data_IF_975112637532
#
_entry.id   IF_975112637532
#
_cell.length_a   1.000
_cell.length_b   1.000
_cell.length_c   1.000
_cell.angle_alpha   90.00
_cell.angle_beta   90.00
_cell.angle_gamma   90.00
#
_symmetry.space_group_name_H-M   'P 1'
#
loop_
_entity.id
_entity.type
_entity.pdbx_description
1 polymer ?
#
# COMPACT_ATOMS: atom_id res chain seq x y z
N UNK A 1 -7.49 25.59 -27.94
CA UNK A 1 -8.69 24.85 -28.19
C UNK A 1 -8.37 23.63 -27.52
N UNK A 2 -9.14 22.70 -26.88
CA UNK A 2 -8.28 21.26 -26.37
C UNK A 2 -8.01 20.65 -27.42
N UNK A 3 -6.76 19.72 -27.31
CA UNK A 3 -6.20 19.12 -28.28
C UNK A 3 -7.24 18.06 -28.82
N UNK A 4 -7.66 17.59 -29.78
CA UNK A 4 -8.59 16.30 -30.48
C UNK A 4 -8.26 15.08 -29.13
N UNK A 5 -8.94 13.81 -28.91
CA UNK A 5 -8.86 12.90 -28.46
C UNK A 5 -8.04 11.70 -29.54
N UNK A 6 -6.92 11.19 -28.88
CA UNK A 6 -6.08 10.55 -29.66
C UNK A 6 -6.56 8.85 -29.08
N UNK A 7 -6.22 7.63 -29.99
CA UNK A 7 -6.44 6.58 -29.65
C UNK A 7 -4.85 6.22 -29.51
N UNK A 8 -4.36 5.50 -28.60
CA UNK A 8 -3.45 5.07 -27.99
C UNK A 8 -3.30 3.59 -28.10
N UNK A 9 -2.56 2.65 -29.08
CA UNK A 9 -2.37 1.14 -28.84
C UNK A 9 -1.81 1.02 -28.08
N UNK A 10 -1.98 0.06 -26.75
CA UNK A 10 -1.68 -0.41 -25.31
C UNK A 10 -1.80 -2.04 -25.91
N UNK A 11 -0.87 -2.49 -25.95
CA UNK A 11 -0.37 -3.80 -26.61
C UNK A 11 -1.31 -4.57 -27.14
N UNK A 12 -2.25 -4.01 -28.44
CA UNK A 12 -3.38 -4.59 -28.90
C UNK A 12 -4.58 -3.83 -28.85
N UNK A 13 -4.91 -2.99 -27.87
CA UNK A 13 -5.82 -2.94 -26.81
C UNK A 13 -5.61 -0.75 -27.78
N UNK A 14 -6.43 -0.25 -28.30
CA UNK A 14 -6.97 1.10 -28.13
C UNK A 14 -7.63 1.43 -27.37
N UNK A 15 -6.48 2.49 -26.29
CA UNK A 15 -6.47 3.51 -25.14
C UNK A 15 -7.20 4.54 -25.61
N UNK A 16 -8.41 5.63 -25.30
CA UNK A 16 -8.85 6.86 -25.70
C UNK A 16 -8.07 7.64 -24.91
N UNK A 17 -7.00 8.85 -24.98
CA UNK A 17 -6.85 10.08 -24.35
C UNK A 17 -7.20 10.73 -24.80
N UNK A 18 -7.16 11.77 -23.90
CA UNK A 18 -8.07 13.49 -23.70
C UNK A 18 -7.30 14.36 -22.75
N UNK A 19 -7.10 15.69 -23.15
CA UNK A 19 -6.43 16.83 -22.43
C UNK A 19 -5.12 16.73 -22.30
N UNK A 20 -4.07 15.86 -22.98
CA UNK A 20 -2.86 15.30 -22.88
C UNK A 20 -1.98 16.65 -22.60
N UNK A 21 -2.44 18.15 -22.41
CA UNK A 21 -1.43 18.98 -21.49
C UNK A 21 -1.81 19.58 -21.03
N UNK A 22 -3.13 19.07 -20.33
CA UNK A 22 -3.31 19.60 -18.84
C UNK A 22 -2.70 19.51 -18.26
N UNK A 23 -2.07 20.33 -17.29
CA UNK A 23 -1.19 20.13 -16.12
C UNK A 23 -1.69 19.70 -14.63
N UNK A 24 -1.23 18.78 -14.36
CA UNK A 24 -1.43 17.79 -13.44
C UNK A 24 -0.84 18.05 -12.22
N UNK A 25 0.85 18.24 -12.28
CA UNK A 25 1.88 18.84 -11.26
C UNK A 25 2.41 20.20 -11.38
N UNK A 26 2.00 21.36 -11.32
CA UNK A 26 2.45 22.45 -11.57
C UNK A 26 4.09 22.97 -11.20
N UNK A 27 3.94 22.29 -10.41
CA UNK A 27 6.01 22.43 -10.10
C UNK A 27 6.53 21.93 -11.06
N UNK A 28 6.44 20.79 -11.76
CA UNK A 28 7.08 20.20 -12.93
C UNK A 28 6.65 21.55 -14.22
N UNK A 29 6.04 21.75 -14.02
CA UNK A 29 5.46 22.42 -15.55
C UNK A 29 5.32 21.44 -16.62
N UNK A 30 5.82 21.63 -18.02
CA UNK A 30 5.73 20.83 -19.14
C UNK A 30 5.87 19.47 -18.64
N UNK A 31 7.17 19.38 -17.97
CA UNK A 31 7.07 17.79 -17.71
C UNK A 31 5.70 16.81 -16.17
N UNK A 32 5.06 18.17 -16.17
CA UNK A 32 3.99 17.66 -15.04
C UNK A 32 2.20 17.72 -15.44
N UNK A 33 2.76 16.99 -16.94
CA UNK A 33 1.21 17.03 -17.53
C UNK A 33 0.28 15.44 -17.53
N UNK A 34 -0.86 15.96 -17.83
CA UNK A 34 -1.35 14.14 -18.07
C UNK A 34 -0.48 13.65 -18.70
N UNK A 35 -0.17 13.73 -19.79
CA UNK A 35 0.81 13.21 -21.17
C UNK A 35 1.78 12.66 -20.34
N UNK A 36 2.76 13.44 -19.82
CA UNK A 36 3.77 12.73 -19.02
C UNK A 36 3.85 11.60 -17.62
N UNK A 37 2.14 11.78 -17.15
CA UNK A 37 1.75 10.66 -16.58
C UNK A 37 1.10 9.52 -17.15
N UNK A 38 0.46 9.66 -18.06
CA UNK A 38 0.27 8.79 -18.91
C UNK A 38 1.20 7.92 -19.65
N UNK A 39 2.29 8.39 -20.04
CA UNK A 39 3.28 8.21 -20.69
C UNK A 39 4.31 7.19 -19.76
N UNK A 40 4.23 7.47 -18.55
CA UNK A 40 4.90 7.60 -17.53
C UNK A 40 4.39 5.69 -17.17
N UNK A 41 3.17 5.92 -17.25
CA UNK A 41 2.02 4.84 -16.91
C UNK A 41 2.80 3.27 -18.02
N UNK A 42 2.43 3.77 -19.06
CA UNK A 42 3.08 2.89 -20.15
C UNK A 42 4.48 2.28 -20.43
N UNK A 43 5.48 3.17 -19.86
CA UNK A 43 7.00 2.74 -19.30
C UNK A 43 6.95 1.77 -18.47
N UNK A 44 6.63 1.54 -17.67
CA UNK A 44 6.33 1.17 -16.25
C UNK A 44 5.40 -0.12 -16.18
N UNK A 45 4.23 -0.18 -17.33
CA UNK A 45 3.04 -1.22 -16.90
C UNK A 45 3.20 -2.40 -17.07
N UNK A 46 4.76 -2.77 -17.81
CA UNK A 46 4.56 -4.79 -17.83
C UNK A 46 5.11 -4.55 -16.35
N UNK A 47 6.54 -4.42 -15.58
CA UNK A 47 6.64 -4.76 -14.42
C UNK A 47 5.42 -4.19 -13.14
N UNK A 48 4.75 -2.78 -13.63
CA UNK A 48 3.60 -2.95 -12.46
C UNK A 48 2.50 -3.61 -12.80
N UNK A 49 1.96 -4.11 -14.33
CA UNK A 49 1.45 -5.48 -14.67
C UNK A 49 1.59 -6.63 -13.22
N UNK A 50 2.76 -7.04 -13.22
CA UNK A 50 3.25 -8.29 -12.61
C UNK A 50 2.89 -8.10 -11.22
N UNK A 51 2.67 -7.19 -10.69
CA UNK A 51 2.49 -6.88 -9.06
C UNK A 51 0.80 -6.40 -9.29
N UNK A 52 0.58 -6.44 -10.24
CA UNK A 52 -1.34 -5.62 -10.25
C UNK A 52 -2.12 -7.03 -10.59
N UNK A 53 -1.60 -7.63 -11.15
CA UNK A 53 -1.88 -9.02 -12.01
C UNK A 53 -3.29 -9.39 -11.25
N UNK A 54 -4.41 -9.60 -11.65
CA UNK A 54 -5.66 -10.11 -11.27
C UNK A 54 -6.30 -9.29 -10.07
N UNK A 55 -5.74 -7.89 -9.40
CA UNK A 55 -6.02 -7.37 -8.31
C UNK A 55 -6.95 -6.54 -8.71
N UNK A 56 -8.47 -6.57 -7.37
CA UNK A 56 -9.11 -5.27 -7.64
C UNK A 56 -8.34 -4.25 -7.15
N UNK A 57 -8.39 -3.37 -7.48
CA UNK A 57 -8.17 -1.70 -7.51
C UNK A 57 -8.55 -0.45 -7.72
N UNK A 58 -8.76 0.63 -6.38
CA UNK A 58 -9.41 1.42 -5.95
C UNK A 58 -8.41 2.57 -6.74
N UNK A 59 -9.36 3.68 -7.66
CA UNK A 59 -8.41 4.82 -8.00
C UNK A 59 -8.38 6.12 -7.44
N UNK A 60 -6.89 6.78 -6.78
CA UNK A 60 -6.92 8.18 -6.54
C UNK A 60 -6.92 9.23 -7.77
N UNK A 61 -8.13 9.88 -7.68
CA UNK A 61 -8.47 10.68 -9.26
C UNK A 61 -8.03 12.85 -8.88
N UNK A 62 -7.10 12.81 -9.50
CA UNK A 62 -7.08 14.04 -9.74
C UNK A 62 -7.64 14.80 -11.26
N UNK A 63 -8.89 14.66 -11.40
CA UNK A 63 -8.99 15.24 -12.99
C UNK A 63 -8.52 16.62 -13.04
N UNK A 64 -8.39 17.84 -12.47
CA UNK A 64 -7.80 18.82 -12.37
C UNK A 64 -6.27 18.95 -11.97
N UNK A 65 -5.57 18.41 -11.92
CA UNK A 65 -4.44 18.05 -11.08
C UNK A 65 -4.41 17.88 -9.60
N UNK A 66 -3.23 17.66 -8.65
CA UNK A 66 -3.04 17.49 -7.49
C UNK A 66 -3.34 18.60 -6.70
N UNK A 67 -3.59 19.99 -6.93
CA UNK A 67 -4.47 20.74 -6.42
C UNK A 67 -5.70 20.83 -6.37
N UNK A 68 -6.28 20.17 -7.46
CA UNK A 68 -8.16 20.12 -7.53
C UNK A 68 -8.38 19.25 -6.66
N UNK A 69 -9.66 18.82 -6.99
CA UNK A 69 -10.55 18.12 -6.50
C UNK A 69 -9.72 16.63 -6.48
N UNK A 70 -9.56 15.60 -5.42
CA UNK A 70 -9.57 14.15 -5.27
C UNK A 70 -11.17 13.83 -5.03
N UNK A 71 -10.66 12.62 -5.74
CA UNK A 71 -11.69 11.42 -5.99
C UNK A 71 -11.29 10.47 -5.77
N UNK A 72 -11.81 9.27 -4.68
CA UNK A 72 -11.37 8.57 -4.67
C UNK A 72 -12.20 7.46 -4.60
N UNK A 73 -12.67 6.36 -6.02
CA UNK A 73 -13.16 5.94 -6.44
C UNK A 73 -12.96 4.33 -6.11
N UNK A 74 -14.01 3.52 -5.48
CA UNK A 74 -13.98 2.14 -5.26
C UNK A 74 -14.62 1.49 -6.41
N UNK A 75 -15.51 2.01 -6.76
CA UNK A 75 -16.80 1.35 -7.77
C UNK A 75 -16.10 1.61 -9.11
N UNK A 76 -16.30 0.87 -10.07
CA UNK A 76 -16.10 0.77 -11.64
C UNK A 76 -17.05 1.47 -12.27
N UNK A 77 -16.93 2.87 -13.07
CA UNK A 77 -18.50 3.41 -13.45
C UNK A 77 -19.38 2.56 -14.61
N UNK A 78 -20.51 2.78 -14.43
CA UNK A 78 -21.57 2.06 -14.69
C UNK A 78 -21.53 2.16 -16.47
N UNK A 79 -20.78 3.15 -17.00
CA UNK A 79 -20.45 3.03 -18.22
C UNK A 79 -18.80 2.84 -18.48
N UNK A 80 -17.91 1.79 -19.08
CA UNK A 80 -16.53 2.02 -19.27
C UNK A 80 -16.56 1.14 -20.36
N UNK A 81 -15.13 1.25 -21.08
CA UNK A 81 -14.67 0.56 -21.93
C UNK A 81 -15.13 -1.14 -22.01
N UNK A 82 -15.80 -1.50 -23.02
CA UNK A 82 -15.81 -3.54 -22.92
C UNK A 82 -14.95 -4.39 -22.58
N UNK A 83 -13.44 -3.61 -23.08
CA UNK A 83 -12.19 -4.35 -22.48
C UNK A 83 -11.53 -4.58 -20.92
N UNK A 84 -12.63 -3.72 -19.99
CA UNK A 84 -12.24 -3.45 -19.02
C UNK A 84 -12.57 -4.54 -18.24
N UNK A 85 -12.15 -5.04 -17.49
CA UNK A 85 -12.45 -6.25 -16.30
C UNK A 85 -12.69 -5.87 -14.80
N UNK A 86 -13.56 -6.80 -14.24
CA UNK A 86 -14.05 -6.03 -12.99
C UNK A 86 -14.15 -7.42 -11.88
N UNK A 87 -14.44 -6.71 -10.36
CA UNK A 87 -14.15 -8.10 -10.08
C UNK A 87 -15.39 -7.69 -8.56
N UNK A 88 -15.68 -7.99 -8.05
CA UNK A 88 -16.55 -7.93 -6.54
C UNK A 88 -15.63 -8.21 -5.43
N UNK A 89 -15.49 -7.02 -4.80
CA UNK A 89 -15.19 -7.06 -3.27
C UNK A 89 -16.05 -6.95 -2.30
N UNK A 90 -15.90 -7.15 -1.34
CA UNK A 90 -16.59 -7.04 -0.05
C UNK A 90 -15.95 -6.11 1.03
N UNK A 91 -16.78 -4.90 1.30
CA UNK A 91 -16.00 -3.97 2.61
C UNK A 91 -16.14 -4.41 3.62
N UNK A 92 -15.92 -3.85 4.63
CA UNK A 92 -15.84 -3.96 6.06
C UNK A 92 -17.01 -4.41 6.75
N UNK A 93 -18.03 -3.12 6.10
CA UNK A 93 -19.14 -3.42 6.27
C UNK A 93 -20.50 -4.35 5.61
N UNK A 94 -20.04 -5.41 4.95
CA UNK A 94 -20.20 -6.49 4.19
C UNK A 94 -21.18 -5.98 2.77
N UNK A 95 -21.20 -5.05 2.10
CA UNK A 95 -20.97 -4.36 1.01
C UNK A 95 -20.44 -5.31 0.17
N UNK A 96 -20.66 -5.14 -1.26
CA UNK A 96 -20.08 -5.37 -2.49
C UNK A 96 -20.04 -3.85 -3.19
N UNK A 97 -18.96 -4.17 -3.88
CA UNK A 97 -18.69 -3.27 -5.55
C UNK A 97 -17.94 -4.23 -6.20
N UNK A 98 -18.29 -3.88 -7.75
CA UNK A 98 -17.27 -4.31 -8.48
C UNK A 98 -16.22 -3.39 -8.55
N UNK A 99 -15.39 -3.75 -8.36
CA UNK A 99 -13.66 -2.72 -8.45
C UNK A 99 -13.29 -2.90 -9.97
N UNK A 100 -12.03 -2.12 -10.32
CA UNK A 100 -11.59 -2.66 -10.84
C UNK A 100 -10.20 -3.58 -10.99
N UNK A 101 -10.47 -4.66 -12.13
CA UNK A 101 -9.64 -5.62 -12.26
C UNK A 101 -8.63 -5.51 -13.02
N UNK A 102 -7.08 -5.20 -12.63
CA UNK A 102 -5.97 -5.52 -13.78
C UNK A 102 -5.70 -6.67 -14.16
N UNK A 103 -6.00 -6.41 -15.05
CA UNK A 103 -5.74 -7.99 -16.30
C UNK A 103 -4.33 -7.35 -17.28
N UNK A 104 -4.26 -6.14 -17.59
CA UNK A 104 -3.87 -5.64 -19.06
C UNK A 104 -3.52 -4.27 -18.55
N UNK A 105 -2.36 -4.06 -19.56
CA UNK A 105 -1.68 -2.52 -19.53
C UNK A 105 -2.55 -1.52 -19.75
N UNK A 106 -3.90 -1.84 -20.43
CA UNK A 106 -4.64 -0.44 -20.62
C UNK A 106 -5.79 -0.50 -19.72
N UNK A 107 -5.72 -1.22 -18.95
CA UNK A 107 -6.17 -0.93 -17.81
C UNK A 107 -5.75 -0.01 -17.33
N UNK A 108 -4.35 0.27 -16.82
CA UNK A 108 -3.79 0.81 -16.42
C UNK A 108 -3.93 2.23 -16.77
N UNK A 109 -3.36 2.17 -18.19
CA UNK A 109 -3.88 3.30 -19.23
C UNK A 109 -4.75 4.34 -18.70
N UNK A 110 -6.46 3.41 -18.92
CA UNK A 110 -7.66 3.65 -18.43
C UNK A 110 -7.39 4.76 -17.67
N UNK A 111 -6.86 4.04 -16.40
CA UNK A 111 -7.13 4.42 -14.89
C UNK A 111 -6.26 5.90 -15.14
N UNK A 112 -4.95 5.87 -15.97
CA UNK A 112 -4.42 7.32 -16.14
C UNK A 112 -4.93 8.33 -16.79
N UNK A 113 -5.79 8.10 -17.70
CA UNK A 113 -6.50 8.69 -18.89
C UNK A 113 -7.96 9.34 -18.10
N UNK A 114 -7.92 8.86 -16.85
CA UNK A 114 -9.52 9.03 -15.88
C UNK A 114 -8.94 10.21 -15.24
N UNK A 115 -7.91 10.36 -14.65
CA UNK A 115 -6.88 11.60 -14.33
C UNK A 115 -6.27 10.89 -12.87
N UNK A 116 -6.41 9.04 -12.87
CA UNK A 116 -5.56 8.70 -11.59
C UNK A 116 -4.35 8.46 -11.85
N UNK A 117 -4.09 9.28 -10.47
CA UNK A 117 -2.70 9.76 -9.51
C UNK A 117 -2.03 7.87 -9.22
N UNK A 118 -2.74 7.68 -8.16
CA UNK A 118 -2.53 6.29 -7.24
C UNK A 118 -3.34 5.45 -7.91
N UNK A 119 -2.72 4.31 -8.02
CA UNK A 119 -3.94 3.13 -8.13
C UNK A 119 -3.40 1.99 -6.63
N UNK A 120 -4.48 1.92 -6.19
CA UNK A 120 -4.83 1.29 -4.60
C UNK A 120 -5.30 -0.48 -4.64
N UNK A 121 -4.64 -1.18 -5.08
CA UNK A 121 -4.90 -2.60 -4.95
C UNK A 121 -5.07 -2.99 -3.91
N UNK A 122 -6.13 -4.27 -3.56
CA UNK A 122 -6.06 -4.82 -2.65
C UNK A 122 -5.35 -6.09 -2.42
N UNK A 123 -5.17 -6.42 -1.41
CA UNK A 123 -3.80 -7.40 -0.83
C UNK A 123 -4.59 -9.11 -1.61
N UNK A 124 -5.38 -9.10 -3.16
CA UNK A 124 -6.22 -10.48 -3.16
C UNK A 124 -5.91 -10.20 -4.67
N UNK A 125 -5.93 -11.72 -4.98
CA UNK A 125 -6.33 -11.73 -6.63
C UNK A 125 -7.81 -12.21 -6.76
N UNK A 126 -8.18 -11.75 -7.71
CA UNK A 126 -9.86 -12.21 -8.04
C UNK A 126 -9.51 -13.73 -9.01
N UNK A 127 -10.46 -15.27 -8.37
CA UNK A 127 -11.66 -14.29 -7.46
C UNK A 127 -12.06 -14.52 -6.20
N UNK A 128 -10.64 -15.24 -5.63
CA UNK A 128 -10.47 -15.39 -4.46
C UNK A 128 -10.51 -13.91 -3.49
N UNK A 129 -11.52 -13.17 -3.49
CA UNK A 129 -11.45 -11.76 -2.86
C UNK A 129 -11.28 -11.75 -0.95
N UNK A 130 -11.36 -13.10 -0.74
CA UNK A 130 -11.23 -13.21 1.19
C UNK A 130 -10.09 -13.54 1.69
N UNK A 131 -8.78 -14.59 1.01
CA UNK A 131 -8.13 -14.68 1.44
C UNK A 131 -6.85 -13.86 0.82
N UNK A 132 -5.76 -13.20 1.27
CA UNK A 132 -5.22 -12.00 0.85
C UNK A 132 -3.68 -13.18 0.83
N UNK A 133 -3.51 -12.98 -0.72
CA UNK A 133 -2.07 -13.49 -1.21
C UNK A 133 -0.64 -12.48 -0.84
N UNK A 134 -1.01 -11.01 -0.06
CA UNK A 134 -0.14 -10.44 0.10
C UNK A 134 0.05 -9.94 2.12
N UNK A 135 0.75 -10.09 2.51
CA UNK A 135 0.87 -9.40 4.46
C UNK A 135 1.76 -8.02 3.87
N UNK A 136 1.11 -7.34 3.99
CA UNK A 136 1.51 -5.57 3.98
C UNK A 136 2.88 -5.36 5.31
N UNK A 137 3.37 -4.43 5.10
CA UNK A 137 4.12 -3.85 6.67
C UNK A 137 4.77 -2.24 6.03
N UNK A 138 3.78 -1.32 6.73
CA UNK A 138 3.76 -0.19 6.32
C UNK A 138 4.88 0.58 7.71
N UNK A 139 5.72 1.30 7.07
CA UNK A 139 6.81 1.67 8.27
C UNK A 139 6.63 3.32 8.06
N UNK A 140 5.75 3.85 8.93
CA UNK A 140 5.15 5.03 8.67
C UNK A 140 5.82 6.52 9.72
N UNK A 141 7.05 7.18 9.11
CA UNK A 141 7.57 7.94 10.51
C UNK A 141 6.18 8.52 10.61
N UNK A 142 6.28 9.19 12.09
CA UNK A 142 5.57 10.20 13.03
C UNK A 142 6.61 11.23 13.17
N UNK A 143 5.65 12.76 13.33
CA UNK A 143 6.41 13.83 13.38
C UNK A 143 7.53 13.87 14.47
N UNK A 144 8.73 14.02 14.02
CA UNK A 144 10.57 14.08 14.69
C UNK A 144 10.99 12.95 13.79
N UNK A 145 10.22 12.38 12.81
CA UNK A 145 11.03 10.84 12.33
C UNK A 145 10.95 11.33 10.98
N UNK A 146 11.68 10.39 9.78
CA UNK A 146 11.70 10.43 8.71
C UNK A 146 11.57 9.10 7.78
N UNK A 147 12.25 9.50 6.30
CA UNK A 147 12.30 8.44 5.37
C UNK A 147 13.24 7.42 6.05
N UNK A 148 14.87 8.41 6.29
CA UNK A 148 15.92 7.59 6.93
C UNK A 148 15.94 7.07 7.82
N UNK A 149 15.29 6.59 9.13
CA UNK A 149 14.46 5.97 10.14
C UNK A 149 13.76 4.39 9.74
N UNK A 150 13.15 5.28 8.74
CA UNK A 150 11.96 3.99 8.30
C UNK A 150 12.49 3.18 7.34
N UNK A 151 13.97 3.45 5.85
CA UNK A 151 14.78 2.65 6.02
C UNK A 151 15.51 1.55 6.72
N UNK A 152 16.07 2.47 7.46
CA UNK A 152 16.96 1.94 8.68
C UNK A 152 16.46 1.03 9.45
N UNK A 153 14.99 1.23 10.13
CA UNK A 153 14.23 -0.11 10.98
C UNK A 153 13.93 -1.10 10.02
N UNK A 154 13.95 -0.88 8.52
CA UNK A 154 13.47 -2.05 7.61
C UNK A 154 14.78 -2.63 7.14
N UNK A 155 15.89 -2.27 7.49
CA UNK A 155 17.00 -2.84 7.07
C UNK A 155 17.58 -3.72 8.16
N UNK A 156 17.86 -3.11 9.06
CA UNK A 156 18.37 -3.31 10.53
C UNK A 156 17.52 -4.55 10.97
N UNK A 157 16.42 -4.44 11.17
CA UNK A 157 15.96 -4.82 12.34
C UNK A 157 14.55 -5.81 11.63
N UNK A 158 13.40 -5.32 10.45
CA UNK A 158 12.80 -6.09 10.18
C UNK A 158 13.14 -7.17 9.05
N UNK A 159 13.83 -6.86 8.05
CA UNK A 159 14.73 -7.96 7.57
C UNK A 159 15.53 -9.21 8.10
N UNK A 160 16.04 -8.66 9.21
CA UNK A 160 16.72 -10.02 9.97
C UNK A 160 15.12 -10.52 10.62
N UNK A 161 14.82 -10.43 11.11
CA UNK A 161 13.71 -11.06 12.14
C UNK A 161 12.53 -11.96 10.23
N UNK A 162 12.32 -11.08 9.06
CA UNK A 162 12.16 -12.02 8.21
C UNK A 162 12.73 -13.31 7.72
N UNK A 163 14.55 -12.87 8.02
CA UNK A 163 15.80 -13.66 7.69
C UNK A 163 15.62 -15.42 8.59
N UNK A 164 15.23 -15.05 10.04
CA UNK A 164 15.60 -15.46 11.30
C UNK A 164 13.83 -16.24 11.23
N UNK A 165 12.73 -16.01 10.32
CA UNK A 165 11.31 -16.67 10.17
C UNK A 165 11.94 -17.43 8.76
N UNK A 166 12.87 -17.44 8.04
CA UNK A 166 12.78 -17.88 6.49
C UNK A 166 11.47 -17.54 5.91
N UNK A 167 11.46 -16.21 5.80
CA UNK A 167 10.30 -15.38 5.53
C UNK A 167 11.29 -14.61 4.50
N UNK A 168 10.63 -14.32 2.94
CA UNK A 168 11.20 -13.04 2.35
C UNK A 168 10.36 -11.63 1.80
N UNK A 169 11.02 -11.14 2.36
CA UNK A 169 9.97 -9.59 2.10
C UNK A 169 10.74 -8.90 0.77
N UNK A 170 9.80 -8.07 0.23
CA UNK A 170 10.11 -7.34 -0.87
C UNK A 170 10.15 -6.20 -0.53
N UNK A 171 11.21 -5.01 -0.33
CA UNK A 171 10.44 -3.16 -0.04
C UNK A 171 10.77 -2.25 -1.07
N UNK A 172 9.63 -1.67 -0.62
CA UNK A 172 9.38 -0.59 -1.92
C UNK A 172 9.83 0.90 -0.69
N UNK A 173 9.85 2.35 -1.41
CA UNK A 173 9.64 3.48 -0.62
C UNK A 173 7.89 3.45 -1.58
N UNK A 174 7.42 4.31 -0.13
CA UNK A 174 5.86 4.75 -0.53
C UNK A 174 5.63 5.72 -1.58
N UNK A 175 6.89 6.46 -1.85
CA UNK A 175 7.12 7.85 -2.04
C UNK A 175 6.72 8.81 -1.88
N UNK A 176 5.75 8.45 -0.11
CA UNK A 176 6.39 9.80 0.93
C UNK A 176 7.35 9.61 1.78
N UNK A 177 6.70 9.84 2.41
CA UNK A 177 7.85 9.30 4.02
C UNK A 177 7.96 7.92 4.70
N UNK A 178 7.68 7.07 4.45
CA UNK A 178 7.36 6.36 4.82
C UNK A 178 7.89 4.70 3.74
N UNK A 179 7.79 3.78 4.55
CA UNK A 179 8.45 2.05 4.13
C UNK A 179 7.36 1.06 3.70
N UNK A 180 7.17 0.24 2.46
CA UNK A 180 6.12 -0.77 2.46
C UNK A 180 6.77 -1.39 2.42
N UNK A 181 7.01 -3.07 3.10
CA UNK A 181 7.41 -4.25 3.13
C UNK A 181 6.29 -5.56 2.52
N UNK A 182 6.43 -5.92 1.59
CA UNK A 182 5.60 -6.90 1.02
C UNK A 182 6.01 -8.03 1.43
N UNK A 183 4.92 -9.20 1.40
CA UNK A 183 5.57 -10.26 1.73
C UNK A 183 4.55 -11.48 1.22
N UNK A 184 4.89 -12.25 0.28
CA UNK A 184 4.35 -13.10 -0.59
C UNK A 184 3.63 -14.35 0.07
N UNK A 185 2.03 -14.31 0.26
CA UNK A 185 1.92 -15.68 1.51
C UNK A 185 0.84 -16.78 0.91
N UNK A 186 0.57 -17.78 0.60
CA UNK A 186 -0.62 -18.68 0.54
C UNK A 186 -1.93 -17.75 0.65
N UNK A 187 -2.85 -18.04 0.03
CA UNK A 187 -3.87 -17.15 0.05
C UNK A 187 -5.26 -18.79 0.89
N UNK A 188 -4.49 -19.00 2.21
CA UNK A 188 -4.97 -20.07 2.78
C UNK A 188 -5.29 -19.49 4.29
N UNK A 189 -5.78 -18.27 4.13
CA UNK A 189 -5.71 -17.29 5.56
C UNK A 189 -6.98 -16.14 5.12
N UNK A 190 -7.88 -15.94 6.22
CA UNK A 190 -8.45 -14.40 6.01
C UNK A 190 -7.92 -13.29 6.23
N UNK A 191 -8.43 -12.29 5.90
CA UNK A 191 -7.71 -11.00 6.19
C UNK A 191 -7.59 -10.92 8.15
N UNK A 192 -8.70 -11.16 8.86
CA UNK A 192 -8.49 -11.36 10.43
C UNK A 192 -6.74 -12.15 10.77
N UNK A 193 -6.74 -13.37 9.90
CA UNK A 193 -5.35 -14.18 10.31
C UNK A 193 -4.50 -13.24 9.76
N UNK A 194 -4.45 -12.46 8.91
CA UNK A 194 -3.31 -12.08 7.87
C UNK A 194 -2.97 -10.72 8.67
N UNK A 195 -4.29 -9.94 9.50
CA UNK A 195 -3.90 -9.10 10.13
C UNK A 195 -3.26 -9.32 11.57
N UNK A 196 -3.83 -10.12 12.12
CA UNK A 196 -3.33 -10.57 13.34
C UNK A 196 -1.58 -11.25 13.20
N UNK A 197 -1.27 -11.87 12.26
CA UNK A 197 0.31 -12.01 11.91
C UNK A 197 0.75 -10.67 11.50
N UNK A 198 0.38 -9.63 10.98
CA UNK A 198 1.02 -8.55 11.53
C UNK A 198 1.17 -7.70 12.08
N UNK A 199 0.17 -7.95 13.39
CA UNK A 199 0.38 -7.45 14.50
C UNK A 199 1.40 -8.22 15.39
N UNK A 200 1.48 -9.43 15.39
CA UNK A 200 2.48 -10.37 15.88
C UNK A 200 3.95 -9.45 15.32
N UNK A 201 4.54 -9.90 14.02
CA UNK A 201 5.32 -9.12 13.58
C UNK A 201 6.20 -7.72 13.93
N UNK A 202 5.10 -6.94 14.20
CA UNK A 202 4.42 -5.31 14.45
C UNK A 202 5.13 -5.26 15.85
N UNK A 203 4.55 -6.19 16.53
CA UNK A 203 5.22 -6.09 18.30
C UNK A 203 6.43 -6.75 18.04
N UNK A 204 6.74 -7.96 17.72
CA UNK A 204 8.58 -8.19 17.15
C UNK A 204 9.50 -7.13 17.13
N UNK A 205 9.18 -6.85 16.57
CA UNK A 205 9.86 -5.22 15.68
C UNK A 205 9.94 -3.75 16.73
N UNK A 206 8.82 -4.00 17.08
CA UNK A 206 8.84 -3.01 18.50
C UNK A 206 9.85 -3.71 19.31
N UNK A 207 9.70 -4.43 19.70
CA UNK A 207 10.95 -5.30 21.35
C UNK A 207 11.81 -4.77 20.67
N UNK A 208 11.69 -5.19 19.63
CA UNK A 208 13.72 -5.49 18.98
C UNK A 208 14.22 -4.11 19.09
N UNK A 209 13.53 -2.94 18.93
CA UNK A 209 13.61 -1.63 18.63
C UNK A 209 12.93 -0.70 19.32
N UNK A 210 12.56 -0.59 20.62
CA UNK A 210 11.61 0.17 21.02
C UNK A 210 11.49 1.52 21.04
N UNK A 211 12.65 1.92 21.52
CA UNK A 211 12.74 3.84 21.12
C UNK A 211 12.78 4.26 19.81
N UNK A 212 12.64 3.42 18.75
CA UNK A 212 12.36 3.81 17.27
C UNK A 212 11.10 3.40 16.69
N UNK A 213 10.37 2.61 17.47
CA UNK A 213 9.33 1.55 16.97
C UNK A 213 8.28 1.80 17.74
N UNK A 214 7.02 1.96 17.32
CA UNK A 214 5.72 1.97 17.71
C UNK A 214 4.51 0.88 17.52
N UNK A 215 3.62 0.63 17.96
CA UNK A 215 2.61 0.19 17.59
C UNK A 215 1.48 0.83 18.43
N UNK A 216 1.58 1.64 19.11
CA UNK A 216 0.56 2.52 20.01
C UNK A 216 -0.81 3.07 18.50
N UNK A 217 -1.49 2.65 18.94
CA UNK A 217 -3.06 2.99 18.10
C UNK A 217 -3.28 4.74 18.59
N UNK A 218 -2.78 5.37 19.56
CA UNK A 218 -3.32 6.74 19.66
C UNK A 218 -1.97 7.33 19.90
N UNK A 219 -2.29 8.41 18.58
CA UNK A 219 -1.11 9.27 17.96
C UNK A 219 -0.25 9.73 19.26
N UNK A 220 -0.85 10.43 20.10
CA UNK A 220 -0.15 10.65 21.64
C UNK A 220 0.98 10.11 22.54
N UNK A 221 0.71 8.40 21.99
CA UNK A 221 1.54 7.91 23.01
C UNK A 221 2.87 7.12 22.16
N UNK A 222 2.48 7.70 20.78
CA UNK A 222 3.57 7.10 19.68
C UNK A 222 5.38 7.70 19.87
N UNK A 223 4.47 8.95 20.22
CA UNK A 223 6.22 9.71 20.44
C UNK A 223 7.12 10.04 19.38
N UNK A 224 8.57 10.32 18.76
CA UNK A 224 9.18 10.56 17.83
C UNK A 224 9.74 9.34 17.02
N UNK A 225 8.90 8.24 17.47
CA UNK A 225 9.30 6.89 16.59
C UNK A 225 8.42 6.35 15.30
N UNK A 226 8.36 5.46 14.37
CA UNK A 226 8.33 4.64 13.63
C UNK A 226 6.85 4.04 14.10
N UNK A 227 5.70 4.26 13.39
CA UNK A 227 4.58 3.58 13.24
C UNK A 227 4.49 2.46 12.52
N UNK A 228 4.41 1.43 12.76
CA UNK A 228 3.62 0.08 12.44
C UNK A 228 2.84 0.28 11.77
N UNK A 229 1.99 0.58 10.70
CA UNK A 229 0.46 0.36 10.80
C UNK A 229 0.06 -1.00 10.17
N UNK A 230 -0.18 -1.64 11.44
CA UNK A 230 -0.82 -2.79 11.24
C UNK A 230 -2.07 -3.15 10.74
N UNK A 231 -2.74 -1.89 10.70
CA UNK A 231 -4.32 -2.22 10.45
C UNK A 231 -4.30 -1.63 8.77
N UNK A 232 -3.08 -1.68 7.91
CA UNK A 232 -3.10 -1.80 6.39
C UNK A 232 -3.28 -3.24 5.99
N UNK A 233 -3.41 -3.85 6.71
CA UNK A 233 -3.93 -5.70 6.39
C UNK A 233 -5.31 -5.72 6.88
N UNK A 234 -6.40 -5.09 6.87
CA UNK A 234 -7.70 -4.79 7.21
C UNK A 234 -7.81 -4.62 5.89
N UNK A 235 -9.20 -4.97 5.30
CA UNK A 235 -10.04 -5.00 3.99
C UNK A 235 -9.88 -2.97 3.98
N UNK A 236 -10.59 -2.85 2.45
CA UNK A 236 -10.89 -1.88 2.18
C UNK A 236 -9.52 -0.59 2.78
N UNK A 237 -8.19 -0.74 2.86
CA UNK A 237 -7.15 0.37 3.50
C UNK A 237 -6.71 1.35 1.88
N UNK A 238 -6.37 2.46 2.18
CA UNK A 238 -5.51 2.94 1.29
C UNK A 238 -4.08 2.20 1.15
N UNK A 239 -3.63 1.74 0.28
CA UNK A 239 -2.38 1.56 0.33
C UNK A 239 -1.97 1.83 -1.58
N UNK A 240 -0.62 2.04 -1.39
CA UNK A 240 -0.24 2.79 -3.12
C UNK A 240 0.54 1.49 -3.42
N UNK A 241 0.13 0.90 -4.91
CA UNK A 241 0.46 -0.15 -5.58
C UNK A 241 2.31 0.37 -5.95
N UNK A 242 3.32 -0.52 -6.12
CA UNK A 242 4.07 -0.44 -6.99
C UNK A 242 4.02 0.27 -8.06
N UNK A 243 5.41 0.92 -8.14
CA UNK A 243 5.11 1.76 -9.63
C UNK A 243 3.87 3.04 -9.78
N UNK A 244 2.97 3.40 -8.43
CA UNK A 244 2.07 4.29 -8.65
C UNK A 244 3.00 5.79 -8.38
N UNK A 245 2.28 6.14 -9.32
CA UNK A 245 2.78 8.08 -8.71
C UNK A 245 1.88 8.42 -7.44
N UNK A 246 2.96 9.33 -6.88
CA UNK A 246 2.02 9.75 -6.19
C UNK A 246 1.36 11.52 -6.02
N UNK A 247 0.53 11.88 -5.12
CA UNK A 247 0.35 12.97 -5.22
C UNK A 247 1.30 14.48 -4.65
N UNK A 248 2.61 14.09 -4.99
CA UNK A 248 3.54 15.22 -4.25
C UNK A 248 3.94 16.08 -5.53
N UNK A 249 4.03 17.15 -4.75
CA UNK A 249 4.92 18.24 -5.85
C UNK A 249 6.08 18.24 -7.30
N UNK A 250 6.36 17.17 -6.84
CA UNK A 250 7.54 16.78 -7.83
C UNK A 250 7.19 14.87 -8.49
N UNK A 251 6.06 14.81 -8.19
CA UNK A 251 5.56 13.26 -8.81
C UNK A 251 6.69 12.31 -8.27
N UNK A 252 6.80 11.84 -6.95
CA UNK A 252 7.51 10.84 -6.42
C UNK A 252 6.20 9.65 -7.36
N UNK A 253 7.34 8.46 -6.76
CA UNK A 253 6.70 7.33 -7.29
C UNK A 253 6.84 6.08 -5.99
N UNK A 254 6.28 5.27 -5.50
CA UNK A 254 6.09 3.88 -4.91
C UNK A 254 6.89 2.99 -5.55
N UNK A 255 8.87 3.55 -5.31
CA UNK A 255 9.77 2.29 -6.02
C UNK A 255 10.09 1.51 -5.70
N UNK A 256 10.15 -0.20 -5.89
CA UNK A 256 10.36 -1.19 -5.90
C UNK A 256 11.85 -1.19 -5.92
N UNK A 257 12.68 -1.47 -4.99
CA UNK A 257 13.86 -1.94 -4.46
C UNK A 257 14.40 -2.99 -3.88
N UNK A 258 15.46 -3.41 -3.97
CA UNK A 258 16.60 -4.57 -3.23
C UNK A 258 16.88 -3.86 -2.00
N UNK A 259 16.97 -4.86 -0.69
CA UNK A 259 17.15 -4.75 0.01
C UNK A 259 18.67 -3.58 0.69
N UNK A 260 19.67 -4.15 -0.75
CA UNK A 260 20.68 -2.99 -0.48
C UNK A 260 20.67 -1.62 -1.48
N UNK A 261 19.94 -1.00 -2.17
CA UNK A 261 18.97 0.13 -2.68
C UNK A 261 18.27 0.86 -1.24
N UNK A 262 17.56 0.05 -0.62
CA UNK A 262 16.71 1.07 0.12
C UNK A 262 17.71 1.39 1.30
N UNK A 263 18.84 0.50 1.60
CA UNK A 263 19.73 1.48 2.59
C UNK A 263 20.12 2.89 2.46
N UNK A 264 20.10 2.85 1.08
CA UNK A 264 20.89 4.34 0.77
C UNK A 264 19.66 5.15 -0.12
N UNK A 265 18.45 4.79 -0.16
CA UNK A 265 17.66 5.16 -0.75
C UNK A 265 17.18 6.55 -0.34
N UNK A 266 16.65 7.88 -1.70
CA UNK A 266 16.07 8.92 -1.44
C UNK A 266 15.05 8.95 -1.88
N UNK A 267 13.48 8.95 -1.46
CA UNK A 267 12.42 8.48 -2.11
C UNK A 267 11.96 9.41 -3.41
N UNK A 268 13.17 10.77 -3.06
CA UNK A 268 12.71 12.22 -4.02
C UNK A 268 13.61 11.74 -5.51
N UNK A 269 14.54 10.18 -5.22
CA UNK A 269 14.64 10.16 -6.67
C UNK A 269 14.08 9.40 -7.67
N UNK A 270 13.13 8.74 -6.97
CA UNK A 270 11.76 8.07 -7.73
C UNK A 270 10.98 8.83 -8.13
N UNK A 271 10.65 9.36 -9.25
CA UNK A 271 9.82 10.25 -9.65
C UNK A 271 9.24 9.98 -11.40
N UNK A 272 8.05 9.73 -11.93
CA UNK A 272 7.76 10.11 -12.90
C UNK A 272 8.60 10.03 -14.30
N UNK A 273 9.44 11.08 -13.84
CA UNK A 273 10.67 11.43 -14.81
C UNK A 273 11.71 10.72 -15.22
N UNK A 274 11.64 9.89 -13.78
CA UNK A 274 12.90 9.16 -13.38
C UNK A 274 13.45 7.31 -13.68
N UNK A 275 11.69 7.69 -13.13
CA UNK A 275 11.91 5.85 -13.06
C UNK A 275 11.96 4.75 -14.27
N UNK A 276 11.37 5.19 -15.11
CA UNK A 276 11.37 4.59 -16.82
C UNK A 276 12.95 4.34 -17.12
N UNK A 277 13.48 5.40 -16.77
CA UNK A 277 14.94 5.26 -17.56
C UNK A 277 15.36 4.24 -16.50
N UNK A 278 15.85 4.05 -14.91
CA UNK A 278 15.90 3.35 -13.88
C UNK A 278 15.35 1.53 -14.34
N UNK A 279 14.23 1.89 -14.62
CA UNK A 279 13.73 0.72 -14.73
C UNK A 279 14.05 -0.61 -15.81
N UNK A 280 14.51 0.43 -17.29
CA UNK A 280 15.26 0.38 -18.35
C UNK A 280 16.69 -0.37 -18.51
N UNK A 281 17.04 -0.12 -17.05
CA UNK A 281 18.59 -0.16 -17.08
C UNK A 281 19.33 -1.14 -16.07
N UNK A 282 17.71 -1.44 -14.97
CA UNK A 282 18.36 -2.66 -13.71
C UNK A 282 17.16 -3.89 -14.11
N UNK A 283 17.80 -5.15 -13.60
CA UNK A 283 17.12 -6.28 -13.34
C UNK A 283 15.47 -5.57 -12.13
N UNK A 284 14.34 -6.03 -12.28
CA UNK A 284 13.71 -6.04 -11.40
C UNK A 284 13.83 -6.99 -10.04
N UNK A 285 14.15 -5.53 -9.25
CA UNK A 285 14.28 -6.44 -7.95
C UNK A 285 13.10 -7.08 -6.52
N UNK A 286 12.07 -7.23 -7.37
CA UNK A 286 10.62 -8.36 -7.46
C UNK A 286 10.64 -9.21 -7.86
N UNK A 287 11.53 -9.30 -9.17
CA UNK A 287 11.41 -10.65 -10.55
C UNK A 287 10.98 -11.69 -9.43
N UNK A 288 11.25 -12.50 -8.38
CA UNK A 288 10.82 -13.25 -7.49
C UNK A 288 9.82 -13.76 -6.86
N UNK A 289 9.35 -12.31 -6.14
CA UNK A 289 8.33 -12.23 -5.21
C UNK A 289 6.88 -13.31 -5.35
N UNK A 290 6.84 -13.70 -6.90
CA UNK A 290 5.38 -14.82 -6.71
C UNK A 290 6.37 -16.23 -6.94
N UNK A 291 7.68 -16.43 -6.46
CA UNK A 291 8.49 -17.68 -6.93
C UNK A 291 7.81 -18.61 -5.60
N UNK A 292 7.90 -17.97 -4.24
CA UNK A 292 7.61 -18.46 -3.13
C UNK A 292 6.35 -18.04 -2.75
N UNK A 293 4.98 -18.72 -1.79
CA UNK A 293 4.35 -18.43 -1.42
C UNK A 293 4.39 -18.98 0.05
N UNK A 294 4.84 -17.62 0.71
CA UNK A 294 5.26 -18.40 2.15
C UNK A 294 3.89 -18.67 3.61
N UNK A 295 4.34 -19.14 3.90
CA UNK A 295 2.89 -19.72 5.19
C UNK A 295 3.35 -18.76 6.52
N UNK A 296 2.26 -18.38 6.45
CA UNK A 296 2.01 -17.19 8.26
C UNK A 296 2.00 -17.85 9.49
N UNK A 297 1.83 -19.25 9.35
CA UNK A 297 2.02 -19.92 10.57
C UNK A 297 2.89 -19.50 12.09
N UNK A 298 4.66 -19.18 11.23
CA UNK A 298 5.18 -18.49 11.89
C UNK A 298 5.11 -17.36 12.98
N UNK A 299 4.29 -16.66 12.10
CA UNK A 299 3.59 -15.38 12.67
C UNK A 299 2.26 -15.39 13.62
N UNK A 300 1.50 -16.42 13.02
CA UNK A 300 0.55 -17.31 13.99
C UNK A 300 0.66 -17.73 15.24
N UNK A 301 1.32 -18.15 15.37
CA UNK A 301 2.62 -18.97 16.54
C UNK A 301 2.64 -17.75 17.18
N UNK A 302 3.67 -16.87 16.92
CA UNK A 302 3.81 -15.82 17.79
C UNK A 302 2.83 -14.68 18.10
N UNK A 303 1.60 -14.66 17.65
CA UNK A 303 0.53 -14.18 18.12
C UNK A 303 0.17 -14.78 19.09
N UNK A 304 -0.43 -16.50 19.19
CA UNK A 304 -0.36 -17.06 20.20
C UNK A 304 0.14 -16.70 21.45
N UNK A 305 1.73 -16.92 21.41
CA UNK A 305 2.95 -16.49 22.33
C UNK A 305 2.32 -14.76 22.55
N UNK A 306 2.11 -13.90 22.28
CA UNK A 306 1.62 -12.65 22.97
C UNK A 306 0.37 -12.95 23.06
N UNK A 307 -0.75 -13.73 23.16
CA UNK A 307 -2.02 -13.83 23.67
C UNK A 307 -1.48 -14.77 24.92
N UNK A 308 -0.52 -15.26 25.53
CA UNK A 308 -0.08 -15.84 26.75
C UNK A 308 0.11 -14.89 27.62
N UNK A 309 1.11 -14.24 26.68
CA UNK A 309 1.44 -12.44 27.63
C UNK A 309 0.46 -11.56 27.79
N UNK A 310 -0.97 -11.78 27.30
CA UNK A 310 -2.41 -10.92 27.80
C UNK A 310 -2.07 -10.17 26.53
N UNK A 311 -1.23 -10.22 25.50
CA UNK A 311 -1.78 -9.25 24.27
C UNK A 311 -1.96 -9.69 23.06
N UNK A 312 -3.34 -9.62 23.26
CA UNK A 312 -4.26 -9.97 22.59
C UNK A 312 -4.68 -8.88 21.43
N UNK A 313 -5.73 -8.53 20.45
CA UNK A 313 -6.04 -7.85 19.16
C UNK A 313 -5.28 -6.73 19.46
N UNK A 314 -5.14 -5.62 18.28
CA UNK A 314 -5.12 -4.13 18.23
C UNK A 314 -6.22 -3.57 18.13
N UNK A 315 -6.61 -2.39 18.48
CA UNK A 315 -7.57 -1.68 17.55
C UNK A 315 -7.83 -1.42 16.31
N UNK A 316 -8.97 -1.29 15.53
CA UNK A 316 -9.09 -1.04 14.48
C UNK A 316 -9.27 0.25 14.13
N UNK A 317 -9.05 1.20 12.94
CA UNK A 317 -9.12 2.28 12.68
C UNK A 317 -10.49 3.32 13.35
N UNK A 318 -10.29 3.93 13.54
CA UNK A 318 -11.49 5.29 13.94
C UNK A 318 -12.99 4.93 12.71
N UNK A 319 -13.78 4.72 13.04
CA UNK A 319 -15.23 4.63 12.10
C UNK A 319 -14.98 3.19 11.34
N UNK A 320 -14.05 2.62 11.34
CA UNK A 320 -13.82 0.89 10.67
C UNK A 320 -14.89 0.25 11.12
N UNK A 321 -16.01 0.13 9.95
CA UNK A 321 -17.14 -0.84 10.26
C UNK A 321 -16.81 -2.08 10.65
N UNK A 322 -17.90 -2.85 11.32
CA UNK A 322 -18.06 -4.50 11.85
C UNK A 322 -19.08 -5.52 10.58
N UNK A 323 -18.32 -6.37 10.58
CA UNK A 323 -18.89 -7.55 9.45
C UNK A 323 -20.02 -8.14 10.70
N UNK A 324 -21.24 -8.22 10.14
CA UNK A 324 -22.09 -9.22 10.98
C UNK A 324 -21.40 -10.78 11.37
N UNK A 325 -21.08 -10.47 12.53
CA UNK A 325 -20.66 -12.20 12.73
C UNK A 325 -18.86 -12.31 13.30
N UNK A 326 -19.05 -11.15 13.55
CA UNK A 326 -17.52 -10.66 13.44
C UNK A 326 -17.18 -11.02 15.16
N UNK A 327 -16.01 -11.32 15.37
CA UNK A 327 -15.75 -11.33 16.74
C UNK A 327 -15.72 -10.15 17.58
N UNK A 328 -15.77 -9.90 18.96
CA UNK A 328 -15.34 -8.74 19.68
C UNK A 328 -14.30 -7.69 19.49
N UNK A 329 -14.13 -6.83 18.83
CA UNK A 329 -12.75 -6.24 18.42
C UNK A 329 -12.20 -5.50 20.17
N UNK A 330 -11.12 -5.60 20.33
CA UNK A 330 -10.67 -4.29 21.04
C UNK A 330 -10.89 -2.76 21.34
N UNK A 331 -11.43 -2.52 21.73
CA UNK A 331 -11.56 -1.02 22.22
C UNK A 331 -10.06 0.05 22.41
N UNK A 332 -10.12 1.11 22.09
CA UNK A 332 -9.23 1.96 22.45
C UNK A 332 -9.30 2.28 23.82
N UNK A 333 -8.56 1.44 24.81
CA UNK A 333 -8.05 1.91 26.70
C UNK A 333 -7.21 3.00 26.60
N UNK A 334 -7.81 4.13 27.32
CA UNK A 334 -7.06 5.53 27.47
C UNK A 334 -6.71 5.15 28.57
N UNK A 335 -5.10 5.08 29.73
CA UNK A 335 -5.32 5.66 31.12
C UNK A 335 -5.64 6.39 31.20
N UNK A 336 -6.88 6.66 32.02
CA UNK A 336 -7.57 8.17 32.43
C UNK A 336 -6.93 8.28 33.75
N UNK A 337 -6.00 9.12 33.78
CA UNK A 337 -5.24 9.45 35.15
C UNK A 337 -6.18 9.56 36.39
N UNK A 338 -7.18 10.10 36.38
CA UNK A 338 -8.36 10.16 37.72
C UNK A 338 -8.61 8.71 37.98
N UNK A 339 -8.74 7.65 37.47
CA UNK A 339 -9.12 6.18 37.48
C UNK A 339 -7.68 5.11 37.99
N UNK A 340 -6.26 5.76 38.30
CA UNK A 340 -5.17 4.66 38.54
C UNK A 340 -4.68 6.07 39.88
N UNK A 341 -4.07 5.17 40.66
CA UNK A 341 -3.75 5.56 42.02
C UNK A 341 -1.83 5.51 41.41
N UNK A 342 -1.32 6.24 42.56
CA UNK A 342 0.18 6.02 42.34
C UNK A 342 0.74 5.03 42.09
N UNK A 343 0.24 4.06 42.51
CA UNK A 343 1.08 2.84 42.53
C UNK A 343 0.45 1.82 41.14
N UNK A 344 0.12 2.80 40.07
CA UNK A 344 -0.37 2.31 39.06
C UNK A 344 -1.41 1.13 38.60
N UNK A 345 -2.33 1.15 40.45
CA UNK A 345 -3.47 0.18 40.19
C UNK A 345 -4.41 0.97 40.05
N UNK A 346 -5.62 -0.05 39.18
CA UNK A 346 -6.83 0.49 38.76
C UNK A 346 -7.86 0.51 39.91
N UNK A 347 -8.01 1.71 39.98
CA UNK A 347 -9.10 1.98 41.29
C UNK A 347 -10.42 1.53 41.39
#
# INVERSE_FOLDING_TARGET
MASPAEEVDVDGVAVRLTSPDKVYYPKLGAGGTKRTLFDYYLAVAQPMLAVLRDRPTHLQRFPDGIDGEEIYQKRVPAKHPDYLQTCEVTFPSGRTADALKVTHPSAIAWAAQMGTITLHPWQVRCPDTEHPDELRIDLDPQPGTAFANASQIAVDVLKPVLDELGIVGYPKTSGGRGVHVFIRIKPDWDFVAVRRAGIALAREVERRAPDAVTTSWWKEERGERLFIDYNQNARDRTFASAYSARRTEIATVSMPLSWADLAGADPDDYTIATVPDLVAKRDDPWADIDAVAHSIEPLLKMAEADEERGLGDLPYPPNYPKMPGEPPRVQPSKKVAANWDDDENQA
#
